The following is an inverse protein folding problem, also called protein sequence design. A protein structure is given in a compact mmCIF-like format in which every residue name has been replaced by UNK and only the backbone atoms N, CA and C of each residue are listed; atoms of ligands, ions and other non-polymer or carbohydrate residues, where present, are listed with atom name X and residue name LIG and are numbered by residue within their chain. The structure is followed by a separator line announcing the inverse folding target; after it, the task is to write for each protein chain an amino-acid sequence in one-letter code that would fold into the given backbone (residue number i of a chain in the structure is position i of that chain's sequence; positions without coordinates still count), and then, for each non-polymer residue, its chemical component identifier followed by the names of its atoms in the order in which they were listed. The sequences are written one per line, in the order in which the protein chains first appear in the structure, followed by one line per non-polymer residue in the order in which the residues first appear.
data_IF_755360151690
#
_entry.id   IF_755360151690
#
_cell.length_a   1.000
_cell.length_b   1.000
_cell.length_c   1.000
_cell.angle_alpha   90.00
_cell.angle_beta   90.00
_cell.angle_gamma   90.00
#
_symmetry.space_group_name_H-M   'P 1'
#
loop_
_entity.id
_entity.type
_entity.pdbx_description
1 polymer ?
#
# COMPACT_ATOMS: atom_id res chain seq x y z
N UNK A 1 -15.44 1.94 13.93
CA UNK A 1 -17.03 2.04 13.70
C UNK A 1 -16.80 3.19 14.57
N UNK A 2 -17.61 4.38 13.73
CA UNK A 2 -17.46 5.72 14.66
C UNK A 2 -16.49 6.40 14.08
N UNK A 3 -16.56 6.64 12.82
CA UNK A 3 -14.64 7.91 11.88
C UNK A 3 -16.06 8.92 11.39
N UNK A 4 -17.49 9.01 11.47
CA UNK A 4 -18.01 9.95 11.28
C UNK A 4 -18.38 11.32 11.83
N UNK A 5 -17.54 12.11 11.46
CA UNK A 5 -17.80 14.06 12.41
C UNK A 5 -18.64 14.58 12.48
N UNK A 6 -19.61 14.77 10.51
CA UNK A 6 -20.64 14.91 10.66
C UNK A 6 -21.04 14.59 9.22
N UNK A 7 -22.32 15.22 9.38
CA UNK A 7 -23.46 14.58 8.27
C UNK A 7 -24.85 15.40 7.86
N UNK A 8 -24.42 16.33 6.52
CA UNK A 8 -25.26 17.48 6.95
C UNK A 8 -25.96 16.85 5.13
N UNK A 9 -27.19 17.41 4.88
CA UNK A 9 -28.25 17.48 4.17
C UNK A 9 -28.53 18.65 3.24
N UNK A 10 -27.75 19.21 2.35
CA UNK A 10 -27.51 20.59 1.42
C UNK A 10 -28.69 20.99 1.36
N UNK A 11 -29.10 22.05 1.14
CA UNK A 11 -30.64 22.70 0.28
C UNK A 11 -30.51 22.53 -1.16
N UNK A 12 -32.12 22.10 -1.79
CA UNK A 12 -31.67 21.62 -3.26
C UNK A 12 -31.45 22.49 -3.86
N UNK A 13 -30.75 22.71 -5.05
CA UNK A 13 -30.45 24.24 -5.66
C UNK A 13 -31.27 23.90 -7.13
N UNK A 14 -30.65 22.56 -7.88
CA UNK A 14 -31.18 23.06 -9.44
C UNK A 14 -31.64 21.43 -9.45
N UNK A 15 -31.70 20.19 -8.94
CA UNK A 15 -32.34 18.86 -8.90
C UNK A 15 -33.51 18.62 -7.79
N UNK A 16 -34.06 17.60 -7.97
CA UNK A 16 -34.96 17.24 -7.03
C UNK A 16 -34.41 15.87 -6.07
N UNK A 17 -33.17 16.56 -6.00
CA UNK A 17 -32.51 15.36 -5.10
C UNK A 17 -31.35 16.52 -3.82
N UNK A 18 -31.28 16.13 -2.69
CA UNK A 18 -30.42 16.97 -1.98
C UNK A 18 -29.51 16.56 -2.24
N UNK A 19 -28.17 17.45 -2.19
CA UNK A 19 -26.68 16.77 -1.68
C UNK A 19 -26.48 16.59 -0.18
N UNK A 20 -25.83 15.36 -0.10
CA UNK A 20 -24.95 14.66 0.97
C UNK A 20 -24.13 14.83 1.07
N UNK A 21 -23.56 16.24 2.44
CA UNK A 21 -22.08 16.08 2.43
C UNK A 21 -21.86 15.68 3.81
N UNK A 22 -20.92 14.56 3.87
CA UNK A 22 -20.22 13.83 4.65
C UNK A 22 -18.97 13.86 5.09
N UNK A 23 -18.72 14.67 6.31
CA UNK A 23 -16.89 14.85 6.87
C UNK A 23 -16.81 14.09 7.24
N UNK A 24 -15.58 13.07 7.37
CA UNK A 24 -15.52 11.90 8.13
C UNK A 24 -13.75 12.22 8.80
N UNK A 25 -13.42 11.98 10.09
CA UNK A 25 -12.30 12.05 10.54
C UNK A 25 -11.48 11.24 9.73
N UNK A 26 -10.60 11.71 9.03
CA UNK A 26 -9.56 10.47 8.67
C UNK A 26 -8.88 10.55 9.99
N UNK A 27 -9.00 9.17 10.48
CA UNK A 27 -8.21 9.01 11.83
C UNK A 27 -6.63 8.91 10.94
N UNK A 28 -5.70 9.52 10.62
CA UNK A 28 -4.26 9.18 10.56
C UNK A 28 -4.26 8.83 12.00
N UNK A 29 -3.85 7.00 11.55
CA UNK A 29 -3.28 6.31 12.74
C UNK A 29 -2.11 6.83 13.40
N UNK A 30 -2.52 7.29 14.64
CA UNK A 30 -1.76 7.19 15.75
C UNK A 30 -1.20 6.12 15.50
N UNK A 31 0.23 5.68 15.16
CA UNK A 31 1.20 4.30 14.90
C UNK A 31 1.07 3.60 15.86
N UNK A 32 -0.03 2.79 16.02
CA UNK A 32 0.30 1.29 16.90
C UNK A 32 1.35 0.94 16.36
N UNK A 33 2.48 0.21 16.51
CA UNK A 33 3.55 -0.19 16.16
C UNK A 33 3.13 -1.65 15.79
N UNK A 34 2.58 -1.53 14.44
CA UNK A 34 1.89 -2.24 14.14
C UNK A 34 2.96 -3.08 13.11
N UNK A 35 3.20 -4.28 12.59
CA UNK A 35 3.57 -5.18 11.98
C UNK A 35 3.34 -4.90 10.50
N UNK A 36 4.41 -4.26 10.03
CA UNK A 36 4.41 -3.83 8.49
C UNK A 36 3.66 -4.35 7.42
N UNK A 37 2.80 -3.74 6.93
CA UNK A 37 1.99 -4.34 5.33
C UNK A 37 2.43 -3.30 4.90
N UNK A 38 2.00 -4.29 3.11
CA UNK A 38 2.17 -3.82 1.66
C UNK A 38 0.75 -2.96 1.80
N UNK A 39 1.49 -1.72 1.32
CA UNK A 39 -0.03 -0.88 0.28
C UNK A 39 0.01 -1.72 -0.93
N UNK A 40 -0.82 -2.55 -0.85
CA UNK A 40 -1.54 -3.07 -2.57
C UNK A 40 -1.76 -1.95 -3.71
N UNK A 41 -1.95 -0.76 -2.99
CA UNK A 41 -2.13 0.18 -4.30
C UNK A 41 -1.17 0.80 -4.92
N UNK A 42 0.08 0.35 -4.23
CA UNK A 42 1.02 0.36 -5.31
C UNK A 42 1.57 -0.43 -6.83
N UNK A 43 0.72 -1.55 -6.12
CA UNK A 43 0.75 -2.74 -6.79
C UNK A 43 -0.08 -2.07 -8.25
N UNK A 44 -1.08 -1.41 -8.32
CA UNK A 44 -1.73 -1.61 -9.26
C UNK A 44 -1.44 -0.35 -10.83
N UNK A 45 0.02 0.18 -10.29
CA UNK A 45 1.08 0.73 -11.48
C UNK A 45 1.77 -0.13 -12.38
N UNK A 46 1.44 -0.36 -13.55
CA UNK A 46 2.04 -0.80 -14.80
C UNK A 46 3.63 -0.89 -14.23
N UNK A 47 4.30 0.30 -14.46
CA UNK A 47 5.49 1.07 -14.61
C UNK A 47 6.18 0.58 -13.63
N UNK A 48 5.22 0.86 -12.01
CA UNK A 48 6.29 -0.09 -10.69
C UNK A 48 6.34 -1.32 -10.62
N UNK A 49 5.09 -1.86 -11.32
CA UNK A 49 5.37 -3.50 -11.30
C UNK A 49 6.59 -4.23 -12.21
N UNK A 50 7.12 -3.59 -13.10
CA UNK A 50 7.51 -3.87 -14.07
C UNK A 50 9.16 -3.31 -13.52
N UNK A 51 9.31 -2.73 -13.20
CA UNK A 51 10.11 -2.05 -11.87
C UNK A 51 10.68 -3.34 -11.03
N UNK A 52 9.79 -3.09 -9.98
CA UNK A 52 10.31 -4.33 -9.15
C UNK A 52 10.39 -5.70 -9.71
N UNK A 53 9.56 -6.21 -10.72
CA UNK A 53 9.96 -7.35 -11.57
C UNK A 53 11.09 -7.29 -11.84
N UNK A 54 11.84 -6.59 -12.47
CA UNK A 54 13.27 -6.58 -13.16
C UNK A 54 14.30 -6.35 -11.65
N UNK A 55 14.32 -6.23 -10.77
CA UNK A 55 14.93 -5.73 -9.60
C UNK A 55 14.60 -7.08 -8.95
N UNK A 56 14.13 -7.74 -9.12
CA UNK A 56 13.94 -9.51 -8.47
C UNK A 56 14.82 -10.21 -9.30
N UNK A 57 14.39 -10.36 -10.48
CA UNK A 57 15.16 -11.07 -11.73
C UNK A 57 17.14 -10.54 -11.28
N UNK A 58 17.24 -9.37 -11.70
CA UNK A 58 18.64 -8.89 -11.50
C UNK A 58 19.28 -9.21 -9.56
N UNK A 59 18.09 -9.08 -8.55
CA UNK A 59 18.70 -9.98 -7.18
C UNK A 59 19.35 -11.26 -7.18
N UNK A 60 18.02 -12.26 -8.27
CA UNK A 60 18.26 -13.91 -7.38
C UNK A 60 19.70 -14.59 -8.79
N UNK A 61 19.66 -13.60 -10.38
CA UNK A 61 20.80 -14.03 -10.63
C UNK A 61 22.10 -13.66 -10.19
N UNK A 62 22.12 -12.27 -9.08
CA UNK A 62 23.33 -11.92 -8.48
C UNK A 62 23.55 -13.10 -7.56
N UNK A 63 22.18 -13.44 -6.97
CA UNK A 63 22.45 -14.11 -5.60
C UNK A 63 22.07 -15.50 -5.78
N UNK A 64 21.45 -16.31 -6.35
CA UNK A 64 21.48 -17.57 -6.29
C UNK A 64 23.23 -18.55 -6.28
N UNK A 65 23.10 -19.61 -5.56
CA UNK A 65 24.35 -20.20 -5.22
C UNK A 65 25.63 -19.05 -4.35
N UNK A 66 25.02 -18.22 -4.19
CA UNK A 66 25.94 -16.87 -2.93
C UNK A 66 25.65 -17.95 -1.58
N UNK A 67 24.93 -18.65 -1.09
CA UNK A 67 24.96 -19.04 0.00
C UNK A 67 24.34 -20.52 -0.15
N UNK A 68 24.58 -21.39 0.71
CA UNK A 68 24.27 -23.06 0.74
C UNK A 68 22.88 -23.24 0.90
N UNK A 69 22.00 -22.29 1.29
CA UNK A 69 21.07 -22.42 1.43
C UNK A 69 20.01 -21.43 0.46
N UNK A 70 19.09 -22.10 0.04
CA UNK A 70 18.35 -21.04 -0.81
C UNK A 70 16.65 -20.37 -0.05
N UNK A 71 16.83 -20.62 1.15
CA UNK A 71 15.99 -19.59 2.02
C UNK A 71 16.20 -18.96 2.43
N UNK A 72 17.53 -18.85 2.82
CA UNK A 72 18.65 -17.72 3.03
C UNK A 72 18.03 -16.40 1.89
N UNK A 73 18.44 -16.86 0.28
CA UNK A 73 18.02 -16.08 -0.33
C UNK A 73 16.80 -15.36 -0.73
N UNK A 74 15.35 -16.22 -0.22
CA UNK A 74 14.36 -15.77 -0.87
C UNK A 74 14.23 -14.84 0.79
N UNK A 75 14.45 -14.87 1.83
CA UNK A 75 14.70 -14.08 3.04
C UNK A 75 15.22 -12.61 2.27
N UNK A 76 16.88 -12.57 2.20
CA UNK A 76 16.98 -11.67 1.49
C UNK A 76 16.41 -10.87 0.59
N UNK A 77 15.71 -11.36 -0.38
CA UNK A 77 15.14 -10.92 -1.30
C UNK A 77 13.89 -9.62 -0.98
N UNK A 78 12.97 -11.05 0.06
CA UNK A 78 11.97 -10.09 0.82
C UNK A 78 12.36 -8.47 1.53
N UNK A 79 13.48 -8.98 2.24
CA UNK A 79 14.00 -7.31 2.57
C UNK A 79 14.44 -6.83 2.11
N UNK A 80 15.11 -6.67 0.53
CA UNK A 80 15.70 -6.00 -0.44
C UNK A 80 14.07 -5.35 -0.79
N UNK A 81 13.17 -5.71 -1.32
CA UNK A 81 12.09 -5.07 -1.87
C UNK A 81 11.24 -4.40 -0.81
N UNK A 82 11.13 -4.75 0.35
CA UNK A 82 10.36 -4.45 1.01
C UNK A 82 11.15 -2.85 1.50
N UNK A 83 12.66 -2.41 1.13
CA UNK A 83 12.65 -1.07 1.30
C UNK A 83 12.27 -0.37 -0.15
N UNK A 84 11.99 -0.96 -1.03
CA UNK A 84 11.46 -0.30 -2.15
C UNK A 84 10.11 0.02 -2.06
N UNK A 85 9.50 -0.61 -1.20
CA UNK A 85 7.79 -0.51 -1.12
C UNK A 85 7.04 0.70 0.97
N UNK A 86 8.30 1.14 1.43
CA UNK A 86 8.16 2.18 2.04
C UNK A 86 8.36 3.62 1.59
#
# INVERSE_FOLDING_TARGET
VDKIANCNIQPISITDHAPVELLFLASQKVERRGRWRLNIGLLSGLSFRKAVEEDLKVFFEISIGSTAEITTVWEASKACIRGKFI
#
